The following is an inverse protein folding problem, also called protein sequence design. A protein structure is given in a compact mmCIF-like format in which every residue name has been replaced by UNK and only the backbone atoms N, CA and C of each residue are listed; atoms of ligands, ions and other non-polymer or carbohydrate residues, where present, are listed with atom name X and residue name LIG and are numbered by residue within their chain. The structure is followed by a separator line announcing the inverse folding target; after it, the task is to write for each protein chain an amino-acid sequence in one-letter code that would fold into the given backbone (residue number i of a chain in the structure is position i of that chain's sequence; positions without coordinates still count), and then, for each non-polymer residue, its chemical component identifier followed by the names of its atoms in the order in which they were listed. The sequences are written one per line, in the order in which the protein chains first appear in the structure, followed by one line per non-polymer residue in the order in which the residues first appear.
data_IF_880932318098
#
_entry.id   IF_880932318098
#
_cell.length_a   1.000
_cell.length_b   1.000
_cell.length_c   1.000
_cell.angle_alpha   90.00
_cell.angle_beta   90.00
_cell.angle_gamma   90.00
#
_symmetry.space_group_name_H-M   'P 1'
#
loop_
_entity.id
_entity.type
_entity.pdbx_description
1 polymer ?
#
# COMPACT_ATOMS: atom_id res chain seq x y z
N UNK A 1 2.69 -9.14 -7.36
CA UNK A 1 1.74 -8.75 -8.53
C UNK A 1 0.37 -8.36 -7.89
N UNK A 2 0.25 -8.55 -6.47
CA UNK A 2 -1.31 -8.05 -5.95
C UNK A 2 -1.40 -6.83 -6.00
N UNK A 3 -0.38 -5.77 -5.40
CA UNK A 3 0.02 -4.77 -5.59
C UNK A 3 0.26 -3.75 -6.56
N UNK A 4 -0.36 -4.73 -7.41
CA UNK A 4 -0.30 -3.64 -9.03
C UNK A 4 -1.59 -3.98 -9.25
N UNK A 5 -2.42 -5.26 -9.15
CA UNK A 5 -3.74 -5.19 -9.27
C UNK A 5 -4.68 -5.09 -8.56
N UNK A 6 -4.49 -4.48 -7.18
CA UNK A 6 -5.75 -3.78 -6.27
C UNK A 6 -5.09 -3.06 -5.37
N UNK A 7 -5.62 -2.30 -5.25
CA UNK A 7 -5.50 -1.39 -3.96
C UNK A 7 -5.94 -1.65 -2.76
N UNK A 8 -5.12 -1.08 -1.97
CA UNK A 8 -5.04 -1.47 -0.38
C UNK A 8 -6.70 -1.21 0.24
N UNK A 9 -7.19 -0.25 -0.07
CA UNK A 9 -8.64 0.68 0.04
C UNK A 9 -9.64 -0.94 0.05
N UNK A 10 -9.35 -1.39 -1.69
CA UNK A 10 -10.50 -2.41 -1.71
C UNK A 10 -9.76 -3.37 -0.86
N UNK A 11 -8.44 -3.78 -0.76
CA UNK A 11 -8.30 -5.38 -0.10
C UNK A 11 -8.69 -5.51 1.34
N UNK A 12 -8.51 -4.47 1.73
CA UNK A 12 -8.80 -4.50 3.63
C UNK A 12 -10.02 -5.24 3.67
N UNK A 13 -11.16 -5.18 2.77
CA UNK A 13 -12.34 -5.70 3.14
C UNK A 13 -12.47 -7.22 3.00
N UNK A 14 -11.20 -7.94 2.71
CA UNK A 14 -10.91 -9.34 2.09
C UNK A 14 -10.44 -9.79 2.69
N UNK A 15 -10.69 -11.46 3.42
CA UNK A 15 -9.33 -12.61 3.89
C UNK A 15 -9.43 -13.57 2.83
N UNK A 16 -8.93 -14.14 2.90
CA UNK A 16 -8.87 -15.54 1.78
C UNK A 16 -10.03 -16.35 2.06
N UNK A 17 -10.39 -16.93 3.28
CA UNK A 17 -11.67 -17.33 3.48
C UNK A 17 -12.98 -16.61 4.26
N UNK A 18 -12.46 -15.07 4.22
CA UNK A 18 -13.64 -14.57 5.09
C UNK A 18 -13.47 -14.46 6.43
N UNK A 19 -12.40 -14.67 7.25
CA UNK A 19 -12.31 -14.92 8.26
C UNK A 19 -12.65 -13.34 8.94
N UNK A 20 -12.67 -12.25 10.18
CA UNK A 20 -12.62 -11.36 10.77
C UNK A 20 -14.08 -10.56 10.30
N UNK A 21 -14.96 -10.83 9.71
CA UNK A 21 -15.67 -10.32 9.32
C UNK A 21 -15.77 -9.69 7.61
N UNK A 22 -14.71 -10.40 7.05
CA UNK A 22 -14.41 -10.12 5.67
C UNK A 22 -14.25 -10.73 4.64
N UNK A 23 -15.16 -10.46 3.42
CA UNK A 23 -15.55 -11.09 2.27
C UNK A 23 -14.18 -12.38 1.87
N UNK A 24 -14.81 -13.34 1.75
CA UNK A 24 -14.35 -14.30 1.52
C UNK A 24 -13.49 -14.35 -0.74
N UNK A 25 -12.09 -13.76 -0.10
CA UNK A 25 -11.25 -13.66 -1.84
C UNK A 25 -10.67 -14.87 -2.52
N UNK A 26 -11.23 -15.95 -2.06
CA UNK A 26 -10.93 -17.59 -2.79
C UNK A 26 -11.91 -17.53 -3.39
N UNK A 27 -13.31 -16.69 -3.96
CA UNK A 27 -14.48 -17.49 -4.58
C UNK A 27 -14.23 -16.45 -5.62
N UNK A 28 -12.95 -15.51 -5.71
CA UNK A 28 -13.33 -14.34 -7.29
C UNK A 28 -12.50 -15.36 -7.92
N UNK A 29 -13.19 -15.94 -9.31
CA UNK A 29 -12.22 -16.22 -10.25
C UNK A 29 -10.77 -15.81 -10.80
N UNK A 30 -10.83 -14.66 -10.59
CA UNK A 30 -9.34 -13.89 -10.41
C UNK A 30 -8.20 -14.73 -9.62
N UNK A 31 -8.76 -15.99 -8.84
CA UNK A 31 -7.80 -16.27 -7.70
C UNK A 31 -7.61 -17.46 -8.84
N UNK A 32 -8.32 -18.03 -9.47
CA UNK A 32 -8.17 -19.01 -10.35
C UNK A 32 -7.31 -18.57 -11.26
N UNK A 33 -6.85 -17.54 -11.95
CA UNK A 33 -6.51 -16.81 -12.97
C UNK A 33 -5.26 -16.74 -12.92
N UNK A 34 -4.84 -16.23 -11.31
CA UNK A 34 -3.66 -15.97 -10.85
C UNK A 34 -2.92 -17.26 -10.16
N UNK A 35 -3.21 -18.19 -10.42
CA UNK A 35 -2.83 -19.54 -9.79
C UNK A 35 -2.09 -20.02 -11.10
N UNK A 36 -3.14 -20.02 -12.26
CA UNK A 36 -2.96 -20.85 -13.27
C UNK A 36 -1.75 -20.26 -14.01
N UNK A 37 -1.34 -18.90 -13.72
CA UNK A 37 -0.57 -17.71 -14.72
C UNK A 37 1.06 -18.22 -14.06
N UNK A 38 0.91 -18.45 -12.36
CA UNK A 38 2.25 -18.67 -11.94
C UNK A 38 2.20 -19.84 -12.34
N UNK A 39 1.79 -21.07 -12.25
CA UNK A 39 1.89 -22.41 -12.42
C UNK A 39 2.47 -22.44 -13.58
N UNK A 40 1.69 -22.10 -15.18
CA UNK A 40 2.34 -21.61 -16.22
C UNK A 40 4.04 -20.85 -16.06
N UNK A 41 3.91 -19.99 -15.67
CA UNK A 41 5.30 -19.51 -15.65
C UNK A 41 6.51 -19.92 -14.69
N UNK A 42 5.99 -21.23 -13.90
CA UNK A 42 6.63 -21.49 -12.93
C UNK A 42 6.74 -23.20 -12.65
N UNK A 43 6.76 -24.02 -13.80
CA UNK A 43 6.23 -25.35 -13.91
C UNK A 43 6.87 -26.44 -13.09
N UNK A 44 8.39 -25.94 -12.79
CA UNK A 44 9.04 -26.95 -11.51
C UNK A 44 8.59 -26.90 -10.50
N UNK A 45 7.41 -25.38 -9.88
CA UNK A 45 7.33 -25.96 -8.65
C UNK A 45 6.07 -26.58 -8.18
N UNK A 46 6.33 -27.97 -7.57
CA UNK A 46 5.27 -28.72 -7.11
C UNK A 46 5.02 -28.40 -6.18
N UNK A 47 4.76 -27.45 -5.25
CA UNK A 47 4.05 -26.55 -4.04
C UNK A 47 3.75 -25.44 -4.53
N UNK A 48 3.39 -24.95 -5.53
CA UNK A 48 3.28 -23.49 -6.27
C UNK A 48 1.80 -23.15 -6.00
N UNK A 49 1.02 -23.80 -5.68
CA UNK A 49 -0.28 -23.42 -5.24
C UNK A 49 -0.03 -23.22 -3.92
N UNK A 50 0.02 -23.98 -3.14
CA UNK A 50 0.11 -23.32 -1.38
C UNK A 50 0.62 -21.78 -1.23
N UNK A 51 2.17 -21.62 -1.64
CA UNK A 51 2.62 -20.98 -1.64
C UNK A 51 2.25 -19.18 -2.24
N UNK A 52 1.36 -19.69 -3.44
CA UNK A 52 0.72 -18.75 -3.86
C UNK A 52 -0.60 -18.30 -2.84
N UNK A 53 -0.98 -19.21 -2.25
CA UNK A 53 -2.68 -18.91 -1.81
C UNK A 53 -1.97 -18.60 -0.43
N UNK A 54 -0.39 -18.69 0.27
CA UNK A 54 -0.06 -18.02 1.73
C UNK A 54 0.62 -16.91 1.69
N UNK A 55 1.01 -16.29 0.17
CA UNK A 55 1.18 -14.62 -0.29
C UNK A 55 0.63 -14.14 -0.79
N UNK A 56 -0.88 -14.65 -1.34
CA UNK A 56 -2.37 -13.82 -1.23
C UNK A 56 -3.15 -13.63 0.25
N UNK A 57 -3.04 -14.48 1.19
CA UNK A 57 -3.02 -14.49 2.20
C UNK A 57 -2.27 -13.38 2.76
N UNK A 58 -1.47 -13.40 3.19
CA UNK A 58 -0.41 -12.64 3.73
C UNK A 58 -0.48 -11.05 3.42
N UNK A 59 -0.32 -11.07 2.05
CA UNK A 59 -0.85 -9.11 1.19
C UNK A 59 -1.78 -8.79 2.02
N UNK A 60 -2.81 -9.91 1.78
CA UNK A 60 -4.49 -9.29 1.94
C UNK A 60 -4.34 -8.55 3.77
N UNK A 61 -3.79 -9.81 4.44
CA UNK A 61 -3.67 -9.29 6.29
C UNK A 61 -2.95 -7.99 6.18
N UNK A 62 -1.71 -7.34 5.69
CA UNK A 62 -1.13 -6.50 5.35
C UNK A 62 -2.05 -5.34 4.94
N UNK A 63 -2.77 -5.57 4.03
CA UNK A 63 -3.67 -4.70 3.54
C UNK A 63 -4.14 -3.29 4.40
N UNK A 64 -4.72 -3.53 5.93
CA UNK A 64 -4.92 -2.23 6.82
C UNK A 64 -3.59 -1.70 7.44
N UNK A 65 -2.49 -2.41 7.62
CA UNK A 65 -1.35 -1.61 7.76
C UNK A 65 -0.57 -0.78 6.67
N UNK A 66 -0.64 -1.47 5.66
CA UNK A 66 0.16 -0.95 4.49
C UNK A 66 -0.74 0.83 4.50
N UNK A 67 -1.99 1.03 4.79
CA UNK A 67 -2.92 2.26 4.62
C UNK A 67 -2.41 2.90 5.55
N UNK A 68 -2.47 2.58 6.86
CA UNK A 68 -1.74 3.67 8.30
C UNK A 68 -0.71 3.80 7.96
N UNK A 69 0.37 2.91 6.89
CA UNK A 69 1.88 3.31 6.41
C UNK A 69 1.59 4.26 5.69
N UNK A 70 0.85 4.63 4.48
CA UNK A 70 0.55 5.93 3.58
C UNK A 70 0.25 6.75 4.42
N UNK A 71 -0.86 6.81 5.25
CA UNK A 71 -1.29 7.96 5.74
C UNK A 71 0.06 8.47 6.77
N UNK A 72 0.88 8.13 7.42
CA UNK A 72 1.47 8.37 8.56
C UNK A 72 2.98 8.89 7.34
N UNK A 73 2.99 8.66 6.38
CA UNK A 73 4.11 8.70 5.15
C UNK A 73 3.21 10.23 4.58
N UNK A 74 2.31 10.29 4.60
CA UNK A 74 2.30 11.69 3.95
C UNK A 74 1.83 12.74 4.96
N UNK A 75 1.23 12.62 6.17
CA UNK A 75 1.60 13.53 7.41
C UNK A 75 2.81 14.32 7.12
N UNK A 76 4.24 12.94 7.44
CA UNK A 76 5.35 13.52 7.65
C UNK A 76 5.84 14.62 6.02
N UNK A 77 5.16 14.61 5.22
CA UNK A 77 5.85 15.08 4.14
C UNK A 77 5.11 16.48 3.87
N UNK A 78 3.82 16.28 4.13
CA UNK A 78 2.94 17.61 4.85
C UNK A 78 3.83 18.57 5.54
N UNK A 79 4.15 18.18 6.75
CA UNK A 79 4.48 18.92 8.05
C UNK A 79 6.01 19.04 7.53
N UNK A 80 6.72 18.29 6.45
CA UNK A 80 8.44 19.24 6.20
C UNK A 80 7.52 20.42 5.38
N UNK A 81 7.01 20.04 4.48
CA UNK A 81 6.46 20.89 3.33
C UNK A 81 6.46 22.35 4.05
N UNK A 82 5.29 22.27 5.15
CA UNK A 82 4.98 23.19 6.15
C UNK A 82 6.12 24.29 6.61
N UNK A 83 7.35 23.06 7.32
CA UNK A 83 8.51 23.79 7.81
C UNK A 83 9.02 24.67 7.01
N UNK A 84 9.43 24.16 5.54
CA UNK A 84 10.18 24.20 4.74
C UNK A 84 9.21 25.80 3.94
N UNK A 85 8.07 25.83 3.92
CA UNK A 85 7.15 27.27 3.91
C UNK A 85 7.79 28.64 4.59
N UNK A 86 7.43 27.73 5.81
CA UNK A 86 7.64 28.80 7.12
C UNK A 86 9.21 29.53 6.98
N UNK A 87 10.21 28.54 6.59
CA UNK A 87 11.39 28.64 6.60
C UNK A 87 11.84 30.09 5.44
N UNK A 88 11.33 30.05 4.58
CA UNK A 88 11.44 30.72 3.00
C UNK A 88 10.26 32.10 3.34
N UNK A 89 9.48 32.14 4.40
CA UNK A 89 8.71 33.33 4.49
C UNK A 89 9.59 33.87 5.83
N UNK A 90 10.16 33.77 6.43
CA UNK A 90 11.27 34.02 7.73
C UNK A 90 12.03 35.00 7.46
N UNK A 91 12.72 34.23 6.22
CA UNK A 91 14.13 34.80 5.59
C UNK A 91 13.30 35.75 4.91
N UNK A 92 12.56 35.99 4.28
CA UNK A 92 12.19 37.02 3.79
C UNK A 92 11.62 38.38 4.14
N UNK A 93 11.04 37.75 5.52
CA UNK A 93 10.62 38.84 6.16
C UNK A 93 12.03 39.65 7.13
N UNK A 94 13.00 38.90 7.44
CA UNK A 94 14.49 39.72 7.72
C UNK A 94 15.12 40.38 6.60
N UNK A 95 15.51 39.93 5.41
CA UNK A 95 15.99 40.38 4.44
C UNK A 95 15.25 42.33 4.06
N UNK A 96 13.48 42.47 4.24
CA UNK A 96 12.99 43.48 3.88
C UNK A 96 13.18 43.90 5.42
N UNK A 97 13.53 43.52 6.46
CA UNK A 97 13.79 44.61 7.30
C UNK A 97 15.39 45.36 7.35
N UNK A 98 16.03 44.60 6.38
CA UNK A 98 17.61 45.01 6.58
C UNK A 98 18.04 46.42 5.36
N UNK A 99 16.68 46.12 4.34
CA UNK A 99 16.77 47.56 2.84
C UNK A 99 15.59 48.57 3.51
N UNK A 100 15.17 48.61 4.66
CA UNK A 100 14.54 49.87 4.32
C UNK A 100 14.95 51.03 5.98
N UNK A 101 16.47 51.09 5.89
CA UNK A 101 17.26 52.09 6.92
C UNK A 101 18.19 52.61 6.00
#
# INVERSE_FOLDING_TARGET
MLKIMFSDELLKYYSWKGQKNKKPFSEFIICKVIIGAVRQKFPEQKDSRNYIISSIMSWLAQAPTRIANKEKQKKRRETADYHHHQDYEDNIADDNKINST
#
